data_IF_747221012236
#
_entry.id   IF_747221012236
#
_cell.length_a   1.000
_cell.length_b   1.000
_cell.length_c   1.000
_cell.angle_alpha   90.00
_cell.angle_beta   90.00
_cell.angle_gamma   90.00
#
_symmetry.space_group_name_H-M   'P 1'
#
loop_
_entity.id
_entity.type
_entity.pdbx_description
1 polymer ?
#
# COMPACT_ATOMS: atom_id res chain seq x y z
N UNK A 1 -12.44 27.35 14.80
CA UNK A 1 -11.48 26.70 14.11
C UNK A 1 -11.32 25.74 14.67
N UNK A 2 -11.43 25.16 15.83
CA UNK A 2 -11.38 23.98 16.25
C UNK A 2 -12.47 22.68 16.21
N UNK A 3 -13.31 23.22 15.64
CA UNK A 3 -14.79 22.04 15.57
C UNK A 3 -14.09 21.58 13.83
N UNK A 4 -12.85 21.84 13.19
CA UNK A 4 -12.70 21.26 12.04
C UNK A 4 -11.59 20.19 12.52
N UNK A 5 -10.87 20.52 13.30
CA UNK A 5 -9.73 18.86 13.69
C UNK A 5 -10.61 17.64 13.80
N UNK A 6 -11.86 17.32 14.56
CA UNK A 6 -12.41 16.22 14.60
C UNK A 6 -12.68 15.45 13.60
N UNK A 7 -13.05 16.02 12.43
CA UNK A 7 -13.46 15.41 11.08
C UNK A 7 -11.84 15.43 10.15
N UNK A 8 -11.25 16.16 10.57
CA UNK A 8 -9.84 16.32 9.33
C UNK A 8 -8.84 15.55 10.32
N UNK A 9 -8.60 15.05 11.22
CA UNK A 9 -8.08 13.63 12.30
C UNK A 9 -8.85 12.26 11.79
N UNK A 10 -9.52 12.31 11.95
CA UNK A 10 -10.71 10.75 11.21
C UNK A 10 -10.37 10.79 9.62
N UNK A 11 -10.45 11.58 8.70
CA UNK A 11 -10.07 11.56 7.75
C UNK A 11 -8.11 11.30 7.60
N UNK A 12 -7.49 12.20 8.09
CA UNK A 12 -6.02 11.48 8.51
C UNK A 12 -5.85 10.52 8.69
N UNK A 13 -6.50 10.01 9.85
CA UNK A 13 -6.01 8.52 10.33
C UNK A 13 -6.91 7.39 9.76
N UNK A 14 -8.04 7.57 8.58
CA UNK A 14 -8.34 6.79 7.89
C UNK A 14 -7.06 6.61 6.97
N UNK A 15 -6.84 7.62 6.36
CA UNK A 15 -5.35 7.83 5.10
C UNK A 15 -4.61 7.16 5.39
N UNK A 16 -4.07 7.22 6.42
CA UNK A 16 -2.82 6.77 7.60
C UNK A 16 -3.15 5.08 7.45
N UNK A 17 -3.96 4.29 8.20
CA UNK A 17 -4.30 3.29 8.29
C UNK A 17 -4.58 2.79 6.41
N UNK A 18 -5.41 3.34 5.75
CA UNK A 18 -5.20 2.94 4.26
C UNK A 18 -3.57 2.55 3.60
N UNK A 19 -3.16 3.81 4.05
CA UNK A 19 -1.45 3.64 3.69
C UNK A 19 -0.93 2.58 4.10
N UNK A 20 -0.84 2.66 5.25
CA UNK A 20 -0.17 1.33 6.21
C UNK A 20 -0.26 -0.04 5.44
N UNK A 21 -1.72 -0.01 5.57
CA UNK A 21 -2.36 -1.95 5.27
C UNK A 21 -2.13 -1.61 3.42
N UNK A 22 -2.24 -0.62 2.35
CA UNK A 22 -1.50 -0.63 1.27
C UNK A 22 -0.33 -1.00 1.43
N UNK A 23 0.94 -0.29 2.21
CA UNK A 23 2.33 -0.90 2.00
C UNK A 23 2.75 -1.82 2.76
N UNK A 24 2.37 -2.70 3.58
CA UNK A 24 2.27 -3.62 3.95
C UNK A 24 1.69 -4.90 2.85
N UNK A 25 0.54 -4.94 2.57
CA UNK A 25 0.43 -5.44 1.05
C UNK A 25 1.21 -5.56 -0.32
N UNK A 26 2.01 -4.48 -0.46
CA UNK A 26 2.77 -4.24 -1.67
C UNK A 26 4.06 -5.50 -0.84
N UNK A 27 4.39 -5.18 0.31
CA UNK A 27 5.55 -5.69 0.69
C UNK A 27 5.27 -7.68 1.38
N UNK A 28 3.95 -7.79 1.58
CA UNK A 28 3.60 -9.05 1.32
C UNK A 28 3.65 -10.03 0.10
N UNK A 29 3.28 -9.31 -0.50
CA UNK A 29 2.86 -10.00 -2.18
C UNK A 29 4.04 -10.14 -2.74
N UNK A 30 5.08 -9.24 -2.76
CA UNK A 30 6.44 -9.49 -3.18
C UNK A 30 7.39 -10.91 -2.35
N UNK A 31 6.92 -11.21 -1.38
CA UNK A 31 7.79 -11.80 -0.62
C UNK A 31 6.74 -13.40 -1.19
N UNK A 32 5.16 -13.19 -1.00
CA UNK A 32 4.87 -14.34 -1.49
C UNK A 32 4.75 -14.93 -2.63
N UNK A 33 5.19 -13.95 -3.68
CA UNK A 33 5.84 -14.35 -4.66
C UNK A 33 6.90 -15.04 -4.82
N UNK A 34 7.85 -14.40 -4.02
CA UNK A 34 9.44 -14.98 -4.56
C UNK A 34 9.05 -16.91 -3.73
N UNK A 35 8.23 -16.85 -2.85
CA UNK A 35 7.96 -17.84 -2.25
C UNK A 35 7.12 -18.92 -2.57
N UNK A 36 6.65 -18.19 -3.73
CA UNK A 36 5.54 -19.57 -4.90
C UNK A 36 6.14 -19.67 -5.81
N UNK A 37 7.98 -18.91 -6.01
CA UNK A 37 8.91 -19.20 -7.13
C UNK A 37 8.55 -18.30 -8.30
N UNK A 38 8.05 -17.53 -8.36
CA UNK A 38 7.51 -16.67 -9.37
C UNK A 38 8.99 -16.04 -9.69
N UNK A 39 8.54 -15.31 -11.39
CA UNK A 39 10.45 -15.06 -11.29
C UNK A 39 10.23 -13.44 -10.85
N UNK A 40 11.71 -13.05 -10.18
CA UNK A 40 11.91 -11.72 -9.80
C UNK A 40 11.44 -10.19 -10.73
N UNK A 41 11.97 -10.74 -12.48
CA UNK A 41 11.03 -9.84 -13.95
C UNK A 41 9.94 -9.38 -13.37
N UNK A 42 9.10 -10.40 -13.24
CA UNK A 42 7.17 -10.67 -13.24
C UNK A 42 6.99 -9.67 -12.20
N UNK A 43 7.43 -10.25 -11.08
CA UNK A 43 7.42 -9.39 -9.66
C UNK A 43 7.22 -7.86 -9.99
N UNK A 44 8.41 -7.77 -10.55
CA UNK A 44 8.85 -6.08 -10.46
C UNK A 44 8.28 -5.49 -11.52
N UNK A 45 7.61 -6.48 -13.03
CA UNK A 45 7.00 -5.47 -13.88
C UNK A 45 5.66 -5.03 -13.21
N UNK A 46 4.87 -6.71 -12.60
CA UNK A 46 3.77 -5.91 -11.75
C UNK A 46 3.22 -5.12 -10.79
N UNK A 47 4.68 -4.76 -10.11
CA UNK A 47 4.24 -4.02 -9.27
C UNK A 47 5.21 -2.50 -9.02
N UNK A 48 5.69 -2.22 -10.72
CA UNK A 48 5.91 -0.67 -11.55
C UNK A 48 4.65 -0.81 -11.98
N UNK A 49 4.05 -1.68 -12.59
CA UNK A 49 3.02 -1.27 -13.16
C UNK A 49 1.83 -0.77 -12.43
N UNK A 50 1.41 -1.05 -11.43
CA UNK A 50 0.72 -0.51 -9.69
C UNK A 50 1.05 1.28 -9.96
N UNK A 51 1.96 1.48 -10.20
CA UNK A 51 2.62 2.87 -9.40
C UNK A 51 2.79 4.03 -11.15
N UNK A 52 2.61 3.03 -12.15
CA UNK A 52 2.37 3.38 -13.67
C UNK A 52 0.88 4.39 -13.95
N UNK A 53 0.03 4.03 -13.56
CA UNK A 53 -1.35 4.12 -13.44
C UNK A 53 -1.69 5.68 -12.57
#
# INVERSE_FOLDING_TARGET
MTSLLAPISSLLGGVALLLLGHGLLNTLLTLRGVAEGYSTGLIGLLMSGYFAG
#
